data_IF_909840791970
#
_entry.id   IF_909840791970
#
_cell.length_a   1.000
_cell.length_b   1.000
_cell.length_c   1.000
_cell.angle_alpha   90.00
_cell.angle_beta   90.00
_cell.angle_gamma   90.00
#
_symmetry.space_group_name_H-M   'P 1'
#
loop_
_entity.id
_entity.type
_entity.pdbx_description
1 polymer ?
#
# COMPACT_ATOMS: atom_id res chain seq x y z
N UNK A 1 -16.50 -17.50 -6.28
CA UNK A 1 -17.33 -17.06 -4.57
C UNK A 1 -16.08 -16.06 -4.38
N UNK A 2 -16.73 -15.05 -3.79
CA UNK A 2 -15.79 -14.12 -3.23
C UNK A 2 -15.15 -14.70 -1.69
N UNK A 3 -14.36 -14.97 -2.02
CA UNK A 3 -13.24 -15.03 -0.17
C UNK A 3 -13.80 -13.95 0.79
N UNK A 4 -14.21 -14.98 2.34
CA UNK A 4 -14.54 -13.93 3.49
C UNK A 4 -12.83 -13.14 3.43
N UNK A 5 -13.11 -11.74 4.04
CA UNK A 5 -11.73 -11.04 4.10
C UNK A 5 -11.58 -11.28 5.92
N UNK A 6 -10.40 -11.84 6.20
CA UNK A 6 -9.97 -11.76 7.67
C UNK A 6 -9.75 -9.77 8.19
N UNK A 7 -8.60 -9.71 6.71
CA UNK A 7 -7.94 -8.56 7.51
C UNK A 7 -8.16 -7.82 5.85
N UNK A 8 -8.31 -6.14 6.07
CA UNK A 8 -8.10 -5.28 4.85
C UNK A 8 -7.33 -3.94 5.35
N UNK A 9 -6.21 -3.92 4.52
CA UNK A 9 -5.26 -2.96 4.54
C UNK A 9 -5.62 -1.84 3.50
N UNK A 10 -4.83 -0.70 3.63
CA UNK A 10 -4.59 0.53 2.80
C UNK A 10 -3.49 0.74 2.79
N UNK A 11 -2.19 0.07 2.16
CA UNK A 11 -0.95 0.88 1.73
C UNK A 11 -0.61 2.11 1.21
N UNK A 12 0.14 3.07 1.91
CA UNK A 12 0.18 4.08 1.20
C UNK A 12 1.77 4.52 0.86
N UNK A 13 2.43 5.11 -0.33
CA UNK A 13 3.06 5.30 -0.93
C UNK A 13 3.73 6.54 -1.30
N UNK A 14 3.50 7.83 -0.13
CA UNK A 14 3.26 9.29 -0.71
C UNK A 14 4.78 9.81 -1.55
N UNK A 15 5.05 10.42 -2.20
CA UNK A 15 5.94 11.00 -2.91
C UNK A 15 7.42 11.94 -1.76
N UNK A 16 8.10 11.88 -2.27
CA UNK A 16 9.33 12.41 -1.52
C UNK A 16 9.10 14.22 -0.85
N UNK A 17 8.50 14.98 -2.38
CA UNK A 17 8.61 16.13 -2.62
C UNK A 17 7.32 16.83 -2.71
N UNK A 18 6.81 17.85 -2.54
CA UNK A 18 5.39 19.05 -2.50
C UNK A 18 5.71 19.57 -3.80
N UNK A 19 6.29 18.86 -4.78
CA UNK A 19 6.76 19.51 -5.97
C UNK A 19 5.57 19.19 -6.89
N UNK A 20 4.71 19.58 -7.46
CA UNK A 20 3.48 19.52 -8.37
C UNK A 20 4.32 18.24 -9.66
N UNK A 21 5.48 18.14 -9.83
CA UNK A 21 6.33 17.65 -11.10
C UNK A 21 5.90 16.21 -10.89
N UNK A 22 5.00 15.46 -11.20
CA UNK A 22 4.61 14.23 -12.05
C UNK A 22 5.18 12.59 -10.57
N UNK A 23 4.96 13.29 -9.50
CA UNK A 23 5.37 11.76 -8.58
C UNK A 23 3.90 10.97 -8.26
N UNK A 24 3.80 9.87 -8.40
CA UNK A 24 2.64 8.95 -8.11
C UNK A 24 2.34 9.34 -6.63
N UNK A 25 1.24 9.40 -6.02
CA UNK A 25 1.07 8.38 -4.92
C UNK A 25 0.62 7.26 -4.56
N UNK A 26 1.03 6.25 -4.46
CA UNK A 26 0.77 4.85 -4.70
C UNK A 26 0.23 4.59 -3.07
N UNK A 27 -1.37 4.44 -3.79
CA UNK A 27 -2.74 3.73 -3.02
C UNK A 27 -3.10 2.66 -3.02
N UNK A 28 -3.08 1.22 -2.28
CA UNK A 28 -3.22 -0.04 -3.16
C UNK A 28 -3.96 -0.43 -1.75
N UNK A 29 -5.35 -1.08 -2.27
CA UNK A 29 -5.88 -1.74 -1.05
C UNK A 29 -5.81 -3.20 -1.00
N UNK A 30 -5.72 -4.29 -0.18
CA UNK A 30 -5.61 -5.35 -0.06
C UNK A 30 -6.43 -6.43 1.20
N UNK A 31 -6.37 -7.64 0.99
CA UNK A 31 -7.09 -8.10 2.03
C UNK A 31 -6.29 -9.46 2.25
N UNK A 32 -6.32 -9.56 3.84
CA UNK A 32 -6.10 -11.18 3.71
C UNK A 32 -7.19 -12.00 3.92
N UNK A 33 -7.68 -13.03 2.81
CA UNK A 33 -8.34 -14.28 3.20
C UNK A 33 -8.71 -15.52 3.98
N UNK A 34 -9.91 -15.63 4.36
CA UNK A 34 -9.78 -16.71 5.12
C UNK A 34 -9.17 -18.15 4.85
N UNK A 35 -8.49 -18.16 3.26
CA UNK A 35 -7.68 -19.38 3.24
C UNK A 35 -6.33 -18.51 3.16
N UNK A 36 -5.50 -17.94 3.73
CA UNK A 36 -4.24 -17.69 3.92
C UNK A 36 -3.77 -16.85 3.07
N UNK A 37 -4.57 -16.56 1.93
CA UNK A 37 -3.82 -15.69 0.68
C UNK A 37 -4.24 -14.38 0.90
N UNK A 38 -3.31 -13.51 -0.22
CA UNK A 38 -3.97 -11.98 -0.07
C UNK A 38 -4.45 -11.98 -1.07
N UNK A 39 -5.00 -10.66 -1.68
CA UNK A 39 -6.26 -10.21 -2.34
C UNK A 39 -5.94 -8.71 -2.50
N UNK A 40 -5.44 -8.38 -3.88
CA UNK A 40 -5.41 -6.88 -4.07
C UNK A 40 -6.90 -6.68 -4.71
N UNK A 41 -7.32 -5.96 -3.92
CA UNK A 41 -8.76 -5.23 -4.19
C UNK A 41 -8.93 -4.04 -4.74
N UNK A 42 -7.85 -3.08 -4.58
CA UNK A 42 -7.74 -1.68 -5.23
C UNK A 42 -7.21 -1.38 -5.92
N UNK A 43 -6.33 -0.78 -6.56
CA UNK A 43 -5.28 0.31 -7.46
C UNK A 43 -6.11 1.59 -7.05
N UNK A 44 -5.80 2.40 -5.96
CA UNK A 44 -6.22 3.82 -5.62
C UNK A 44 -5.37 4.90 -5.88
N UNK A 45 -3.97 4.44 -6.52
CA UNK A 45 -3.09 5.58 -6.57
C UNK A 45 -3.19 6.95 -7.50
N UNK A 46 -3.17 7.91 -6.97
CA UNK A 46 -3.46 9.20 -7.77
C UNK A 46 -1.90 9.83 -8.16
N UNK A 47 -2.05 10.24 -9.65
CA UNK A 47 -1.39 11.41 -10.07
C UNK A 47 -1.37 12.61 -9.27
N UNK A 48 0.00 13.38 -8.81
CA UNK A 48 0.60 14.67 -8.67
C UNK A 48 -0.24 15.50 -7.97
N UNK A 49 -0.78 15.25 -6.87
CA UNK A 49 -1.55 16.22 -5.80
C UNK A 49 -0.92 16.14 -4.50
N UNK A 50 -1.40 17.45 -4.11
CA UNK A 50 -0.89 18.37 -3.03
C UNK A 50 -1.33 16.96 -1.23
N UNK A 51 -0.31 17.17 -0.31
CA UNK A 51 -0.42 16.25 0.70
C UNK A 51 -2.25 15.97 1.18
N UNK A 52 -2.47 17.02 1.35
CA UNK A 52 -4.32 17.04 1.24
C UNK A 52 -5.07 15.96 0.94
N UNK A 53 -4.53 16.12 -0.75
CA UNK A 53 -5.37 15.20 -1.40
C UNK A 53 -5.41 14.00 -1.51
N UNK A 54 -3.67 13.41 -1.60
CA UNK A 54 -3.34 12.11 -1.21
C UNK A 54 -4.40 11.39 -0.39
N UNK A 55 -4.33 12.52 1.28
CA UNK A 55 -4.43 11.99 2.28
C UNK A 55 -6.08 11.86 1.97
N UNK A 56 -6.67 12.99 1.23
CA UNK A 56 -7.99 12.66 1.26
C UNK A 56 -8.81 10.91 0.31
N UNK A 57 -7.44 10.57 -0.90
CA UNK A 57 -7.42 9.49 -1.18
C UNK A 57 -7.54 8.18 -0.66
N UNK A 58 -6.72 8.19 0.49
CA UNK A 58 -6.00 7.31 0.92
C UNK A 58 -7.23 7.20 1.95
N UNK A 59 -7.63 8.10 2.86
CA UNK A 59 -8.70 7.72 3.66
C UNK A 59 -10.52 7.41 2.94
N UNK A 60 -10.38 8.24 2.27
CA UNK A 60 -11.11 7.51 1.25
C UNK A 60 -11.13 6.28 0.72
N UNK A 61 -10.76 5.32 0.45
CA UNK A 61 -10.27 4.14 0.51
C UNK A 61 -10.01 3.27 1.37
N UNK A 62 -10.11 4.07 2.58
CA UNK A 62 -10.11 3.52 4.23
C UNK A 62 -11.29 3.59 4.57
N UNK A 63 -11.78 4.06 4.18
CA UNK A 63 -13.99 4.05 4.20
C UNK A 63 -14.58 2.97 3.60
N UNK A 64 -14.02 3.58 2.08
CA UNK A 64 -14.95 2.55 0.87
C UNK A 64 -14.66 1.21 0.94
N UNK A 65 -13.68 0.47 2.02
CA UNK A 65 -13.45 -0.49 1.95
C UNK A 65 -13.52 -1.24 3.52
N UNK A 66 -13.50 -0.27 4.52
CA UNK A 66 -13.85 -0.29 6.18
C UNK A 66 -12.37 -1.25 6.63
N UNK A 67 -11.45 -0.60 5.75
CA UNK A 67 -9.96 -1.08 6.63
C UNK A 67 -9.36 -1.80 7.68
N UNK A 68 -9.05 -1.95 8.39
CA UNK A 68 -8.71 -2.30 9.54
C UNK A 68 -7.34 -1.53 10.22
N UNK A 69 -6.55 -1.12 9.13
CA UNK A 69 -5.39 -0.10 9.26
C UNK A 69 -4.89 0.79 8.00
N UNK A 70 -4.30 1.77 8.21
CA UNK A 70 -3.49 2.42 6.62
C UNK A 70 -1.87 2.11 7.28
N UNK A 71 -1.31 1.71 6.45
CA UNK A 71 0.22 1.22 6.32
C UNK A 71 0.85 2.44 5.71
N UNK A 72 1.26 3.07 6.19
CA UNK A 72 2.10 4.42 5.45
C UNK A 72 3.59 4.13 5.93
N UNK A 73 4.35 4.38 4.61
CA UNK A 73 5.73 4.62 4.62
C UNK A 73 6.25 5.94 4.69
N UNK A 74 6.70 6.29 6.08
CA UNK A 74 7.57 7.04 7.05
C UNK A 74 8.73 8.25 6.11
N UNK A 75 9.63 7.29 5.41
CA UNK A 75 11.20 7.83 4.95
C UNK A 75 11.21 9.17 3.94
N UNK A 76 9.83 9.03 3.50
CA UNK A 76 9.37 10.34 2.41
C UNK A 76 8.99 11.63 3.53
N UNK A 77 9.50 12.08 4.60
CA UNK A 77 8.53 13.25 5.70
C UNK A 77 8.26 12.82 6.57
N UNK A 78 8.14 11.64 6.52
CA UNK A 78 7.47 10.64 7.78
C UNK A 78 6.52 11.21 9.11
N UNK A 79 6.98 12.40 9.62
CA UNK A 79 5.79 13.00 11.01
C UNK A 79 4.65 14.07 9.89
N UNK A 80 4.77 14.52 8.68
CA UNK A 80 4.44 15.54 7.78
C UNK A 80 3.33 14.24 7.13
N UNK A 81 3.98 12.90 6.64
CA UNK A 81 2.59 12.16 6.50
C UNK A 81 1.69 11.81 7.23
N UNK A 82 1.97 11.93 8.49
CA UNK A 82 0.97 10.98 9.74
C UNK A 82 -0.02 12.31 9.98
N UNK A 83 0.95 13.37 10.52
CA UNK A 83 0.22 14.58 10.66
C UNK A 83 -0.38 15.01 9.49
N UNK A 84 -0.38 14.73 8.21
CA UNK A 84 -1.74 14.96 7.34
C UNK A 84 -2.88 14.40 7.14
N UNK A 85 -2.48 13.29 7.38
CA UNK A 85 -3.65 12.25 7.71
C UNK A 85 -4.35 13.02 9.23
N UNK A 86 -3.79 12.88 10.35
CA UNK A 86 -4.68 13.04 11.41
C UNK A 86 -5.33 14.05 11.38
N UNK A 87 -4.71 15.11 10.68
CA UNK A 87 -5.55 16.37 10.20
C UNK A 87 -6.56 15.83 9.89
N UNK A 88 -6.92 15.31 8.64
CA UNK A 88 -8.61 15.24 8.63
C UNK A 88 -9.23 13.84 8.92
N UNK A 89 -8.41 13.34 9.67
CA UNK A 89 -9.09 11.81 10.43
C UNK A 89 -8.53 11.52 11.72
N UNK A 90 -9.11 11.90 13.08
CA UNK A 90 -8.53 11.40 14.06
C UNK A 90 -8.81 10.20 14.56
N UNK A 91 -7.28 9.57 15.14
CA UNK A 91 -7.72 8.30 15.77
C UNK A 91 -7.80 7.07 15.07
N UNK A 92 -7.69 6.96 14.00
CA UNK A 92 -7.11 6.04 13.03
C UNK A 92 -6.67 4.91 13.11
N UNK A 93 -6.64 3.55 13.25
CA UNK A 93 -5.38 2.73 13.11
C UNK A 93 -4.33 3.06 11.87
N UNK A 94 -3.39 3.64 12.12
CA UNK A 94 -1.74 3.44 11.27
C UNK A 94 -0.77 2.64 11.72
N UNK A 95 -0.12 2.30 10.74
CA UNK A 95 1.10 1.57 11.18
C UNK A 95 2.26 2.27 10.03
N UNK A 96 3.45 2.68 10.43
CA UNK A 96 4.09 3.85 10.45
C UNK A 96 5.03 2.51 9.87
N UNK A 97 5.73 2.44 8.59
CA UNK A 97 6.99 1.09 7.82
C UNK A 97 7.81 2.41 7.54
N UNK A 98 9.07 1.57 7.93
CA UNK A 98 10.14 2.32 7.33
C UNK A 98 10.93 1.61 5.85
N UNK A 99 11.32 2.05 5.26
CA UNK A 99 12.40 0.96 4.34
C UNK A 99 13.59 1.45 5.11
N UNK A 100 14.14 0.17 5.07
CA UNK A 100 15.85 0.12 5.43
C UNK A 100 16.93 -0.91 4.56
N UNK A 101 16.23 -1.05 3.00
CA UNK A 101 17.06 -1.61 2.25
C UNK A 101 16.25 -1.40 1.28
N UNK A 102 17.01 -1.47 -0.05
CA UNK A 102 16.37 -0.67 -1.67
C UNK A 102 15.15 -1.89 -1.84
N UNK A 103 14.52 -1.16 -2.50
CA UNK A 103 13.36 -1.45 -3.04
C UNK A 103 13.35 -2.95 -3.70
N UNK A 104 14.26 -3.40 -4.63
CA UNK A 104 14.43 -4.99 -4.77
C UNK A 104 14.33 -5.42 -3.61
N UNK A 105 15.19 -5.81 -3.29
CA UNK A 105 15.43 -6.16 -1.68
C UNK A 105 14.28 -6.73 -0.68
N UNK A 106 13.43 -5.51 -1.16
CA UNK A 106 12.11 -5.62 -0.29
C UNK A 106 11.40 -6.53 -1.01
N UNK A 107 10.88 -6.12 -2.05
CA UNK A 107 9.85 -6.78 -3.52
C UNK A 107 10.27 -8.22 -3.35
N UNK A 108 11.55 -8.92 -3.10
CA UNK A 108 11.77 -10.76 -3.17
C UNK A 108 11.01 -11.31 -2.39
N UNK A 109 10.72 -10.71 -1.12
CA UNK A 109 9.63 -11.82 -0.33
C UNK A 109 8.29 -11.79 -0.81
N UNK A 110 7.81 -10.95 -1.37
CA UNK A 110 6.37 -10.34 -2.10
C UNK A 110 6.22 -11.22 -3.62
N UNK A 111 7.66 -11.73 -4.28
CA UNK A 111 7.49 -12.06 -5.80
C UNK A 111 7.56 -13.32 -5.33
N UNK A 112 7.84 -13.75 -4.24
CA UNK A 112 8.27 -15.00 -4.01
C UNK A 112 6.46 -15.46 -3.36
N UNK A 113 5.87 -14.82 -2.89
CA UNK A 113 4.33 -14.92 -2.39
C UNK A 113 3.43 -15.27 -3.77
N UNK A 114 3.79 -14.17 -4.69
CA UNK A 114 3.24 -14.46 -5.98
C UNK A 114 3.62 -15.72 -6.77
N UNK A 115 4.99 -16.67 -6.74
CA UNK A 115 5.07 -17.66 -7.11
C UNK A 115 4.63 -18.57 -6.34
N UNK A 116 4.01 -18.98 -5.46
CA UNK A 116 3.94 -19.60 -4.39
C UNK A 116 2.21 -19.92 -5.07
N UNK A 117 1.45 -18.22 -5.82
CA UNK A 117 0.12 -18.59 -5.91
C UNK A 117 -0.88 -17.87 -4.60
N UNK A 118 -0.16 -17.46 -3.74
CA UNK A 118 -0.45 -16.59 -2.27
C UNK A 118 -0.84 -15.10 -2.77
N UNK A 119 -0.53 -14.65 -3.75
CA UNK A 119 -1.19 -13.46 -3.71
C UNK A 119 -1.87 -13.28 -5.04
N UNK A 120 -3.00 -13.14 -4.85
CA UNK A 120 -4.33 -12.78 -5.85
C UNK A 120 -4.57 -11.14 -6.44
N UNK A 121 -4.74 -10.88 -7.79
CA UNK A 121 -5.55 -9.94 -8.21
C UNK A 121 -6.79 -10.28 -8.65
N UNK A 122 -7.71 -9.47 -7.31
CA UNK A 122 -9.66 -9.61 -7.83
C UNK A 122 -9.76 -9.10 -8.98
N UNK A 123 -9.57 -8.24 -9.69
CA UNK A 123 -10.06 -7.85 -11.20
C UNK A 123 -8.42 -7.07 -12.09
N UNK A 124 -8.28 -6.67 -13.31
CA UNK A 124 -7.08 -6.27 -13.58
C UNK A 124 -6.96 -4.81 -13.43
N UNK A 125 -5.54 -4.95 -12.92
CA UNK A 125 -5.16 -3.62 -12.54
C UNK A 125 -3.55 -3.22 -13.38
N UNK A 126 -4.06 -2.66 -14.77
CA UNK A 126 -2.97 -2.83 -15.92
C UNK A 126 -2.39 -1.72 -15.60
N UNK A 127 -2.42 -0.51 -14.78
CA UNK A 127 -1.43 0.38 -14.68
C UNK A 127 -0.29 -0.39 -13.09
N UNK A 128 -0.68 -1.18 -12.49
CA UNK A 128 -0.44 -1.43 -10.98
C UNK A 128 1.11 -2.64 -11.96
N UNK A 129 0.41 -3.32 -12.51
CA UNK A 129 0.94 -5.11 -13.51
C UNK A 129 1.94 -4.53 -14.00
N UNK A 130 1.42 -3.32 -15.29
CA UNK A 130 3.02 -2.66 -15.71
C UNK A 130 4.37 -2.20 -15.18
N UNK A 131 3.67 -1.85 -13.80
CA UNK A 131 4.95 -1.56 -12.97
C UNK A 131 5.79 -2.29 -12.28
N UNK A 132 5.08 -3.32 -11.76
CA UNK A 132 5.32 -4.94 -11.76
C UNK A 132 6.38 -5.95 -12.65
N UNK A 133 5.56 -5.61 -13.81
CA UNK A 133 6.46 -5.94 -14.80
C UNK A 133 7.92 -5.89 -15.63
N UNK A 134 7.80 -4.24 -15.26
CA UNK A 134 8.72 -3.26 -15.46
C UNK A 134 9.89 -3.18 -14.09
N UNK A 135 9.74 -4.02 -13.55
CA UNK A 135 10.65 -3.69 -12.01
C UNK A 135 11.59 -4.59 -12.37
N UNK A 136 12.84 -3.70 -12.56
CA UNK A 136 14.41 -3.75 -12.43
C UNK A 136 14.79 -4.34 -11.15
N UNK A 137 15.87 -5.28 -12.06
CA UNK A 137 17.27 -5.40 -10.43
C UNK A 137 17.46 -4.38 -9.73
N UNK A 138 17.59 -2.95 -10.42
CA UNK A 138 18.00 -1.92 -10.14
C UNK A 138 16.66 -1.04 -8.86
N UNK A 139 15.63 -1.92 -9.05
CA UNK A 139 14.26 -1.31 -8.11
C UNK A 139 13.64 -0.19 -8.54
N UNK A 140 13.92 0.43 -9.96
CA UNK A 140 12.89 1.29 -10.73
C UNK A 140 12.70 0.59 -11.74
N UNK A 141 11.04 1.37 -12.30
CA UNK A 141 10.49 1.24 -13.78
C UNK A 141 11.29 2.16 -14.94
N UNK A 142 12.59 1.71 -15.98
CA UNK A 142 12.57 3.11 -16.66
C UNK A 142 13.42 4.17 -15.94
N UNK A 143 14.29 3.73 -14.61
CA UNK A 143 14.58 5.23 -13.91
C UNK A 143 13.90 6.28 -12.98
N UNK A 144 12.26 5.79 -13.05
CA UNK A 144 11.52 6.02 -12.18
C UNK A 144 10.85 5.16 -11.22
N UNK A 145 10.54 6.04 -10.05
CA UNK A 145 9.81 5.05 -8.90
C UNK A 145 8.98 4.40 -9.22
N UNK A 146 8.44 3.16 -8.93
CA UNK A 146 7.63 2.16 -8.62
C UNK A 146 6.43 2.43 -7.60
N UNK A 147 5.66 3.73 -7.66
CA UNK A 147 4.99 3.59 -5.97
C UNK A 147 3.86 2.90 -6.03
N UNK A 148 3.43 2.67 -7.24
CA UNK A 148 1.98 1.51 -7.04
C UNK A 148 2.74 -0.17 -6.35
N UNK A 149 4.18 -0.63 -7.42
CA UNK A 149 4.27 -1.48 -6.58
C UNK A 149 5.04 -1.41 -5.46
N UNK A 150 5.52 -0.21 -4.63
CA UNK A 150 6.19 -0.26 -3.65
C UNK A 150 4.72 -0.15 -2.55
N UNK A 151 4.01 0.52 -2.56
CA UNK A 151 2.57 0.72 -2.01
C UNK A 151 2.00 -0.92 -1.70
N UNK A 152 2.03 -1.87 -3.16
CA UNK A 152 1.36 -3.26 -3.19
C UNK A 152 2.36 -3.62 -2.11
N UNK A 153 3.92 -3.67 -1.92
CA UNK A 153 4.99 -4.20 -1.23
C UNK A 153 4.62 -4.38 0.01
N UNK A 154 4.43 -2.97 0.61
CA UNK A 154 4.01 -3.16 1.93
C UNK A 154 2.56 -3.44 2.16
N UNK A 155 1.31 -3.89 1.17
CA UNK A 155 0.20 -4.18 1.14
C UNK A 155 0.63 -5.79 2.12
N UNK A 156 1.13 -6.28 1.06
CA UNK A 156 1.19 -7.91 0.91
C UNK A 156 2.25 -8.46 2.67
N UNK A 157 3.29 -7.47 2.46
CA UNK A 157 4.16 -7.42 3.82
C UNK A 157 3.47 -7.71 5.30
N UNK A 158 3.06 -6.22 5.38
CA UNK A 158 1.89 -6.21 6.18
C UNK A 158 0.74 -7.10 6.99
N UNK A 159 0.25 -7.88 5.32
CA UNK A 159 -0.56 -8.79 5.20
C UNK A 159 -0.22 -10.30 6.01
N UNK A 160 0.82 -10.66 5.40
CA UNK A 160 1.50 -12.41 4.76
C UNK A 160 3.15 -12.36 5.85
N UNK A 161 3.47 -11.32 5.94
CA UNK A 161 4.85 -11.33 6.05
C UNK A 161 5.38 -10.49 7.82
N UNK A 162 4.51 -9.73 8.03
CA UNK A 162 4.62 -9.37 9.03
C UNK A 162 3.96 -9.77 10.05
N UNK A 163 4.23 -9.83 11.60
CA UNK A 163 4.03 -10.75 12.66
C UNK A 163 2.87 -9.87 13.66
N UNK A 164 2.20 -8.53 13.03
CA UNK A 164 1.42 -7.69 13.59
C UNK A 164 -0.31 -8.37 13.47
N UNK A 165 -0.36 -9.38 14.28
CA UNK A 165 -1.26 -9.92 15.24
C UNK A 165 -1.22 -9.07 16.28
N UNK A 166 -1.83 -7.50 16.02
CA UNK A 166 -2.39 -7.09 17.02
C UNK A 166 -3.84 -6.94 16.95
N UNK A 167 -4.67 -7.09 17.45
CA UNK A 167 -6.25 -7.06 17.63
C UNK A 167 -6.81 -5.84 17.54
N UNK A 168 -7.05 -5.49 16.27
CA UNK A 168 -8.04 -4.24 16.29
C UNK A 168 -9.30 -4.44 16.39
N UNK A 169 -10.17 -3.83 17.53
CA UNK A 169 -11.85 -4.05 17.95
C UNK A 169 -12.42 -2.85 16.80
N UNK A 170 -13.31 -3.60 15.66
CA UNK A 170 -14.17 -2.99 14.77
C UNK A 170 -15.25 -2.43 15.86
N UNK A 171 -15.41 -1.14 16.16
CA UNK A 171 -16.72 -0.36 16.50
C UNK A 171 -17.73 -0.59 15.52
N UNK A 172 -19.00 -1.54 16.19
CA UNK A 172 -20.22 -1.48 14.97
C UNK A 172 -21.04 -0.35 15.63
#
# INVERSE_FOLDING_TARGET
>A
AACEMQRIVVALDPPVTATASSDACGIIVAGLGVDKRAYVLADRTIQGRTPEVWANAALGAFDDYEADRMVAEVNQGGDLVISVLQRFRENFPVVKVRATRGKWVRAEPVAALYAEGRVVHVGRFDALEDQMCSFGADGTMRGRSPDRADALVWAITDLLLSDTMKPSVRML
#
